data_IF_431722038995
#
_entry.id   IF_431722038995
#
_cell.length_a   1.000
_cell.length_b   1.000
_cell.length_c   1.000
_cell.angle_alpha   90.00
_cell.angle_beta   90.00
_cell.angle_gamma   90.00
#
_symmetry.space_group_name_H-M   'P 1'
#
loop_
_entity.id
_entity.type
_entity.pdbx_description
1 polymer ?
#
# COMPACT_ATOMS: atom_id res chain seq x y z
N UNK A 1 13.62 -13.73 -3.92
CA UNK A 1 11.99 -13.16 -4.69
C UNK A 1 12.32 -12.10 -4.06
N UNK A 2 12.62 -10.91 -5.56
CA UNK A 2 12.70 -9.70 -5.26
C UNK A 2 10.90 -8.94 -5.59
N UNK A 3 10.70 -7.52 -4.65
CA UNK A 3 9.98 -6.75 -5.17
C UNK A 3 10.33 -5.76 -5.52
N UNK A 4 10.13 -4.86 -6.56
CA UNK A 4 10.60 -3.59 -6.55
C UNK A 4 8.90 -2.83 -6.67
N UNK A 5 9.56 -1.23 -5.76
CA UNK A 5 7.99 -0.50 -5.84
C UNK A 5 8.76 1.29 -6.51
N UNK A 6 8.12 1.67 -7.35
CA UNK A 6 8.17 3.03 -7.38
C UNK A 6 7.47 3.92 -7.74
N UNK A 7 7.28 4.82 -7.67
CA UNK A 7 6.13 5.75 -7.83
C UNK A 7 6.70 6.45 -9.09
N UNK A 8 7.39 6.15 -9.73
CA UNK A 8 8.42 6.89 -11.17
C UNK A 8 8.62 5.39 -11.73
N UNK A 9 8.33 5.46 -12.43
CA UNK A 9 8.11 4.51 -13.83
C UNK A 9 9.63 4.50 -14.92
N UNK A 10 9.40 5.61 -14.84
CA UNK A 10 10.68 6.63 -15.81
C UNK A 10 11.43 6.86 -14.78
N UNK A 11 11.54 6.89 -13.50
CA UNK A 11 12.91 6.31 -12.30
C UNK A 11 13.74 4.88 -12.64
N UNK A 12 12.84 4.12 -12.46
CA UNK A 12 13.26 2.61 -12.52
C UNK A 12 13.25 1.92 -14.45
N UNK A 13 12.65 2.66 -14.90
CA UNK A 13 13.45 2.76 -16.69
C UNK A 13 15.02 3.60 -16.80
N UNK A 14 14.99 4.52 -16.22
CA UNK A 14 16.27 4.72 -16.44
C UNK A 14 17.95 4.10 -15.56
N UNK A 15 17.47 3.13 -14.98
CA UNK A 15 18.28 2.85 -13.95
C UNK A 15 19.26 1.71 -14.70
N UNK A 16 20.47 1.94 -14.46
CA UNK A 16 21.57 0.80 -15.40
C UNK A 16 21.05 -0.72 -14.99
N UNK A 17 20.40 -1.17 -14.14
CA UNK A 17 19.14 -2.49 -14.08
C UNK A 17 18.35 -2.57 -15.15
N UNK A 18 17.57 -1.25 -15.42
CA UNK A 18 16.13 -1.23 -16.18
C UNK A 18 15.86 -2.53 -16.94
N UNK A 19 16.73 -2.87 -17.96
CA UNK A 19 16.56 -4.17 -19.02
C UNK A 19 16.18 -5.18 -18.06
N UNK A 20 17.10 -5.72 -17.07
CA UNK A 20 16.98 -6.85 -16.46
C UNK A 20 15.68 -6.85 -15.18
N UNK A 21 15.35 -5.52 -15.03
CA UNK A 21 14.34 -5.45 -14.33
C UNK A 21 13.00 -5.63 -14.31
N UNK A 22 12.75 -5.35 -15.93
CA UNK A 22 11.63 -5.30 -17.08
C UNK A 22 11.60 -7.23 -17.41
N UNK A 23 13.09 -8.05 -17.90
CA UNK A 23 12.45 -8.64 -18.44
C UNK A 23 12.76 -9.86 -17.74
N UNK A 24 13.02 -9.71 -16.12
CA UNK A 24 13.07 -10.57 -15.04
C UNK A 24 11.69 -10.59 -14.05
N UNK A 25 11.25 -9.17 -14.43
CA UNK A 25 9.61 -8.96 -13.75
C UNK A 25 9.10 -10.47 -14.75
N UNK A 26 8.79 -11.15 -13.49
CA UNK A 26 7.12 -12.16 -14.05
C UNK A 26 5.75 -11.26 -14.16
N UNK A 27 5.76 -10.74 -13.17
CA UNK A 27 4.32 -10.19 -12.76
C UNK A 27 4.49 -8.32 -12.55
N UNK A 28 3.50 -7.68 -13.09
CA UNK A 28 3.57 -6.42 -12.85
C UNK A 28 2.24 -5.60 -12.26
N UNK A 29 2.09 -4.73 -10.77
CA UNK A 29 1.00 -4.56 -10.69
C UNK A 29 1.29 -2.96 -10.35
N UNK A 30 0.43 -2.61 -11.55
CA UNK A 30 0.64 -0.77 -11.55
C UNK A 30 -0.83 -0.39 -11.70
N UNK A 31 -0.66 0.41 -10.52
CA UNK A 31 -2.08 1.54 -9.92
C UNK A 31 -2.22 2.21 -11.10
N UNK A 32 -3.43 3.37 -11.08
CA UNK A 32 -3.87 4.32 -11.83
C UNK A 32 -3.07 5.07 -12.38
N UNK A 33 -3.05 5.78 -13.04
CA UNK A 33 -2.02 7.31 -13.70
C UNK A 33 -2.90 8.23 -14.96
N UNK A 34 -3.61 8.45 -14.34
CA UNK A 34 -3.76 9.99 -15.30
C UNK A 34 -3.02 10.35 -16.42
N UNK A 35 -1.66 10.46 -15.71
CA UNK A 35 -0.69 11.55 -16.22
C UNK A 35 -0.10 10.35 -16.83
N UNK A 36 0.33 8.81 -16.88
CA UNK A 36 0.83 7.84 -17.60
C UNK A 36 1.91 8.81 -19.20
N UNK A 37 3.00 8.41 -19.08
CA UNK A 37 3.00 8.40 -20.33
C UNK A 37 3.06 7.59 -21.28
N UNK A 38 3.01 7.62 -22.76
CA UNK A 38 3.34 6.47 -23.44
C UNK A 38 4.76 5.91 -23.76
N UNK A 39 5.42 6.69 -24.11
CA UNK A 39 6.71 6.00 -24.02
C UNK A 39 7.27 5.39 -22.94
N UNK A 40 7.31 5.86 -21.81
CA UNK A 40 7.39 4.13 -20.50
C UNK A 40 6.39 3.69 -20.37
N UNK A 41 5.39 3.95 -20.62
CA UNK A 41 4.36 2.58 -20.45
C UNK A 41 4.29 1.63 -21.47
N UNK A 42 4.40 2.27 -22.45
CA UNK A 42 4.41 1.35 -23.91
C UNK A 42 5.63 0.66 -24.09
N UNK A 43 6.22 1.74 -24.41
CA UNK A 43 8.12 1.29 -24.78
C UNK A 43 9.12 0.76 -23.93
N UNK A 44 8.78 1.31 -22.68
CA UNK A 44 9.76 1.07 -21.67
C UNK A 44 8.98 -0.31 -20.69
N UNK A 45 7.87 -0.08 -20.46
CA UNK A 45 6.81 -1.25 -19.27
C UNK A 45 6.79 -2.43 -20.45
N UNK A 46 6.28 -2.45 -21.50
CA UNK A 46 6.07 -3.30 -22.85
C UNK A 46 4.09 -3.67 -22.31
N UNK A 47 3.89 -2.47 -22.44
CA UNK A 47 2.37 -2.56 -22.11
C UNK A 47 1.58 -2.31 -23.72
N UNK A 48 0.61 -2.68 -24.15
CA UNK A 48 -0.39 -2.88 -25.26
C UNK A 48 -1.02 -1.76 -24.64
N UNK A 49 -1.66 -1.15 -25.98
CA UNK A 49 -2.34 0.12 -25.79
C UNK A 49 -3.66 0.25 -25.09
N UNK A 50 -4.45 -1.01 -25.12
CA UNK A 50 -5.42 -1.40 -24.31
C UNK A 50 -4.87 -1.44 -22.59
N UNK A 51 -4.08 -2.15 -22.53
CA UNK A 51 -3.65 -2.06 -20.87
C UNK A 51 -3.47 -0.80 -20.63
N UNK A 52 -2.76 0.25 -21.36
CA UNK A 52 -2.37 1.67 -21.23
C UNK A 52 -3.35 2.33 -20.93
N UNK A 53 -4.26 2.32 -22.05
CA UNK A 53 -6.20 3.14 -21.43
C UNK A 53 -6.65 2.53 -20.32
N UNK A 54 -6.14 0.98 -20.10
CA UNK A 54 -6.74 1.18 -18.63
C UNK A 54 -6.49 2.20 -17.46
N UNK A 55 -4.75 1.74 -17.65
CA UNK A 55 -4.12 2.92 -16.37
C UNK A 55 -4.49 4.60 -16.49
N UNK A 56 -4.80 5.14 -17.69
CA UNK A 56 -5.09 6.07 -17.29
C UNK A 56 -6.00 6.18 -17.07
N UNK A 57 -7.33 5.81 -17.55
CA UNK A 57 -8.81 5.55 -17.17
C UNK A 57 -9.68 4.98 -15.78
N UNK A 58 -8.72 4.47 -15.49
CA UNK A 58 -8.98 3.67 -14.02
C UNK A 58 -9.19 4.87 -12.86
N UNK A 59 -9.79 5.10 -12.45
CA UNK A 59 -10.19 6.14 -10.91
C UNK A 59 -9.12 5.59 -10.25
N UNK A 60 -8.26 6.42 -9.64
CA UNK A 60 -7.48 6.52 -8.35
C UNK A 60 -8.03 6.14 -6.92
N UNK A 61 -9.12 6.30 -6.81
CA UNK A 61 -10.13 6.56 -5.40
C UNK A 61 -10.52 4.97 -6.13
N UNK A 62 -10.32 3.74 -6.99
CA UNK A 62 -11.45 2.83 -7.20
C UNK A 62 -10.81 1.68 -6.21
N UNK A 63 -9.86 2.06 -5.88
CA UNK A 63 -8.19 0.61 -5.32
C UNK A 63 -8.47 -0.51 -6.46
N UNK A 64 -8.49 -0.46 -7.51
CA UNK A 64 -8.58 -1.01 -9.01
C UNK A 64 -7.27 -0.61 -9.36
N UNK A 65 -6.23 -1.97 -9.49
CA UNK A 65 -5.14 -2.65 -10.65
C UNK A 65 -5.27 -3.09 -11.65
N UNK A 66 -3.97 -2.87 -12.61
CA UNK A 66 -3.76 -3.94 -13.64
C UNK A 66 -2.57 -5.14 -13.37
N UNK A 67 -3.04 -6.37 -13.12
CA UNK A 67 -2.09 -7.16 -13.17
C UNK A 67 -1.48 -7.87 -14.10
N UNK A 68 -0.15 -7.38 -14.80
CA UNK A 68 0.18 -7.93 -15.70
C UNK A 68 1.05 -9.41 -15.43
N UNK A 69 1.19 -10.49 -16.43
CA UNK A 69 1.82 -11.43 -15.86
C UNK A 69 2.28 -12.15 -17.19
N UNK A 70 3.56 -11.83 -17.86
CA UNK A 70 3.80 -12.27 -19.55
C UNK A 70 2.52 -11.64 -20.15
N UNK A 71 1.94 -11.92 -21.35
CA UNK A 71 1.50 -11.66 -21.99
C UNK A 71 -0.47 -11.78 -21.85
N UNK A 72 -0.77 -11.88 -20.22
CA UNK A 72 -1.88 -11.90 -19.46
C UNK A 72 -2.31 -10.76 -18.76
N UNK A 73 -3.04 -10.06 -18.99
CA UNK A 73 -3.51 -9.19 -17.94
C UNK A 73 -4.94 -9.04 -16.99
N UNK A 74 -5.17 -8.67 -16.39
CA UNK A 74 -6.42 -8.62 -15.52
C UNK A 74 -6.55 -7.27 -14.15
N UNK A 75 -7.47 -6.83 -14.60
CA UNK A 75 -8.08 -5.54 -13.67
C UNK A 75 -8.03 -6.29 -12.13
N UNK A 76 -7.54 -6.10 -11.22
CA UNK A 76 -8.00 -6.58 -9.93
C UNK A 76 -8.48 -5.15 -8.62
N UNK A 77 -8.95 -5.09 -7.95
CA UNK A 77 -9.85 -4.50 -7.15
C UNK A 77 -9.28 -4.96 -5.23
N UNK A 78 -8.55 -4.07 -5.05
CA UNK A 78 -8.03 -4.07 -3.75
C UNK A 78 -9.36 -4.12 -2.68
N UNK A 79 -10.13 -5.04 -1.71
CA UNK A 79 -11.73 -4.66 -1.32
C UNK A 79 -10.80 -5.13 0.26
N UNK A 80 -10.90 -4.12 1.02
CA UNK A 80 -10.10 -3.79 2.42
C UNK A 80 -11.34 -3.91 3.16
N UNK A 81 -12.21 -3.92 2.42
CA UNK A 81 -13.85 -4.00 3.44
C UNK A 81 -13.62 -4.94 4.76
N UNK A 82 -13.67 -4.59 6.06
CA UNK A 82 -13.54 -4.81 7.49
C UNK A 82 -12.10 -4.87 7.79
N UNK A 83 -10.89 -4.32 7.33
CA UNK A 83 -9.69 -4.57 7.63
C UNK A 83 -9.71 -3.10 8.35
N UNK A 84 -10.53 -2.30 8.99
CA UNK A 84 -10.66 -1.00 9.85
C UNK A 84 -9.31 -1.17 10.63
N UNK A 85 -9.72 -2.16 11.80
CA UNK A 85 -8.24 -2.77 12.93
C UNK A 85 -6.79 -2.79 11.80
N UNK A 86 -6.59 -3.69 11.15
CA UNK A 86 -5.68 -3.85 10.96
C UNK A 86 -5.12 -2.82 9.73
N UNK A 87 -5.98 -2.18 9.41
CA UNK A 87 -5.27 -0.70 8.28
C UNK A 87 -4.71 0.40 9.20
N UNK A 88 -5.24 0.39 10.19
CA UNK A 88 -5.04 1.20 11.66
C UNK A 88 -3.65 1.59 12.26
N UNK A 89 -3.39 0.35 12.26
CA UNK A 89 -1.64 -0.19 12.23
C UNK A 89 -1.12 0.18 11.45
N UNK A 90 -1.37 -0.04 10.10
CA UNK A 90 -0.32 0.25 8.62
C UNK A 90 -0.42 1.66 8.09
N UNK A 91 -1.70 2.27 8.55
CA UNK A 91 -1.82 3.76 7.96
C UNK A 91 -0.83 4.89 8.48
N UNK A 92 -0.01 4.05 9.34
CA UNK A 92 1.03 5.14 10.33
C UNK A 92 0.43 6.80 10.07
N UNK A 93 -0.55 7.44 10.46
CA UNK A 93 -1.11 8.97 10.50
C UNK A 93 -0.76 8.96 11.58
N UNK A 94 -0.18 10.71 11.66
CA UNK A 94 0.11 10.99 12.90
C UNK A 94 -1.16 11.19 14.35
N UNK A 95 -2.00 11.15 14.01
CA UNK A 95 -3.33 10.87 15.27
C UNK A 95 -3.39 9.44 15.51
N UNK A 96 -3.29 8.46 14.26
CA UNK A 96 -3.10 7.16 15.17
C UNK A 96 -1.54 6.84 15.88
N UNK A 97 -0.55 7.41 15.70
CA UNK A 97 0.64 7.18 16.21
C UNK A 97 0.60 7.68 17.25
N UNK A 98 0.22 8.85 17.80
CA UNK A 98 -0.20 9.86 19.27
C UNK A 98 -1.14 8.87 20.16
N UNK A 99 -2.29 8.01 19.54
CA UNK A 99 -3.02 7.57 20.02
C UNK A 99 -2.22 6.30 20.37
N UNK A 100 -1.63 5.33 19.43
CA UNK A 100 -0.90 4.32 19.69
C UNK A 100 0.05 4.16 21.18
N UNK A 101 0.80 5.51 20.86
CA UNK A 101 2.25 5.45 21.75
C UNK A 101 1.63 6.10 23.13
N UNK A 102 0.61 6.58 22.91
CA UNK A 102 -0.18 6.68 24.55
C UNK A 102 -0.81 5.50 25.41
N UNK A 103 -1.25 4.45 24.37
CA UNK A 103 -1.87 3.32 24.57
C UNK A 103 -0.43 2.54 25.08
N UNK A 104 0.43 2.26 24.40
CA UNK A 104 1.78 1.33 24.71
C UNK A 104 2.07 2.01 26.02
N UNK A 105 2.34 3.67 26.36
CA UNK A 105 2.69 3.96 27.52
C UNK A 105 2.15 3.86 28.70
N UNK A 106 0.83 4.00 28.93
CA UNK A 106 -0.41 3.63 29.46
C UNK A 106 0.00 1.85 30.22
N UNK A 107 -0.27 1.02 28.96
CA UNK A 107 0.06 -0.48 29.37
C UNK A 107 1.48 -1.05 30.36
N UNK A 108 2.22 -0.52 29.39
CA UNK A 108 3.90 -0.68 30.06
C UNK A 108 3.87 -0.28 31.23
N UNK A 109 3.29 0.56 31.70
CA UNK A 109 3.19 1.12 32.93
C UNK A 109 1.89 0.63 34.12
N UNK A 110 1.16 -0.06 33.43
CA UNK A 110 0.22 -0.85 34.20
C UNK A 110 0.94 -2.16 34.40
N UNK A 111 1.46 -2.85 33.36
CA UNK A 111 2.39 -4.22 33.78
C UNK A 111 3.86 -3.76 34.21
N UNK A 112 4.31 -2.89 34.46
CA UNK A 112 5.61 -2.63 35.65
C UNK A 112 6.92 -3.02 34.52
N UNK A 113 6.37 -2.97 33.29
CA UNK A 113 7.71 -3.15 32.70
C UNK A 113 8.11 -1.90 31.75
N UNK A 114 9.00 -1.82 30.99
CA UNK A 114 9.61 -0.37 29.80
C UNK A 114 8.93 -0.47 28.48
N UNK A 115 8.90 0.03 27.96
CA UNK A 115 8.09 0.09 26.51
C UNK A 115 8.74 -0.31 25.38
N UNK A 116 9.82 -0.33 26.11
CA UNK A 116 11.10 -1.75 24.65
C UNK A 116 10.83 -2.92 24.93
N UNK A 117 10.03 -3.41 26.18
CA UNK A 117 9.47 -4.74 26.56
C UNK A 117 8.33 -5.05 26.01
N UNK A 118 7.36 -3.94 25.80
CA UNK A 118 5.97 -4.33 25.68
C UNK A 118 5.68 -5.00 24.17
N UNK A 119 4.63 -6.09 24.06
CA UNK A 119 4.65 -7.30 23.24
C UNK A 119 2.85 -6.44 22.37
N UNK A 120 3.02 -6.19 21.04
CA UNK A 120 1.92 -6.71 20.73
C UNK A 120 0.59 -6.44 21.34
N UNK A 121 0.50 -7.75 21.33
CA UNK A 121 -0.79 -9.01 22.19
C UNK A 121 -0.88 -7.68 23.83
N UNK A 122 -0.01 -7.16 24.31
CA UNK A 122 -0.51 -6.37 25.35
C UNK A 122 -0.89 -5.21 25.42
N UNK A 123 -1.40 -4.77 24.44
CA UNK A 123 -1.86 -3.23 23.72
C UNK A 123 -2.86 -3.02 22.79
N UNK A 124 -2.44 -3.68 22.09
CA UNK A 124 -3.43 -4.07 20.48
C UNK A 124 -4.72 -3.69 20.64
N UNK A 125 -5.22 -5.10 21.56
CA UNK A 125 -6.40 -5.13 21.38
C UNK A 125 -7.30 -3.56 22.16
N UNK A 126 -6.34 -2.84 22.84
CA UNK A 126 -7.10 -1.89 23.48
C UNK A 126 -6.72 -0.25 22.86
N UNK A 127 -5.56 -0.39 21.47
CA UNK A 127 -5.86 0.44 20.38
C UNK A 127 -6.45 0.25 19.29
N UNK A 128 -7.27 -0.83 19.19
CA UNK A 128 -8.53 -0.85 18.48
C UNK A 128 -9.74 -0.35 18.99
N UNK A 129 -10.05 -1.00 20.42
CA UNK A 129 -10.94 -0.35 20.74
C UNK A 129 -11.21 0.97 21.26
N UNK A 130 -10.45 1.59 21.64
CA UNK A 130 -10.54 2.85 21.64
C UNK A 130 -10.64 3.80 20.33
N UNK A 131 -10.27 3.22 19.25
CA UNK A 131 -10.43 3.81 17.78
C UNK A 131 -11.54 3.62 17.69
N UNK A 132 -12.58 2.62 17.90
CA UNK A 132 -14.10 2.02 17.64
C UNK A 132 -14.63 3.33 18.46
N UNK A 133 -14.52 3.56 19.62
CA UNK A 133 -14.86 4.61 20.42
C UNK A 133 -14.98 6.42 19.53
N UNK A 134 -13.40 6.35 19.63
CA UNK A 134 -13.15 7.64 19.06
C UNK A 134 -14.26 7.61 17.88
N UNK A 135 -14.79 6.74 16.52
CA UNK A 135 -15.29 7.03 15.70
C UNK A 135 -16.67 7.26 15.83
N UNK A 136 -17.19 6.71 16.65
CA UNK A 136 -18.46 6.35 17.12
C UNK A 136 -19.25 7.79 17.68
N UNK A 137 -18.08 9.30 18.01
CA UNK A 137 -18.39 9.89 18.62
C UNK A 137 -18.78 11.74 17.41
N UNK A 138 -17.94 10.91 16.11
CA UNK A 138 -17.73 12.17 15.10
C UNK A 138 -19.03 12.05 13.91
N UNK A 139 -20.27 10.61 13.83
CA UNK A 139 -21.36 10.94 13.06
C UNK A 139 -22.52 11.50 14.63
#
# INVERSE_FOLDING_TARGET
MGIFATQSPEDALRSDISAALIEQTATMILLPNPNADKKDYIEGLKLTEAEFNVIVNLDERSRCFLVKQGHSSAVCQLNLRGMDDVLSVISASTDNIEIMQRIIRENASRLGISVNQITPEQWLQDFYDQRKGSRSKQT
#
